data_IF_530168596950
#
_entry.id   IF_530168596950
#
_cell.length_a   1.000
_cell.length_b   1.000
_cell.length_c   1.000
_cell.angle_alpha   90.00
_cell.angle_beta   90.00
_cell.angle_gamma   90.00
#
_symmetry.space_group_name_H-M   'P 1'
#
loop_
_entity.id
_entity.type
_entity.pdbx_description
1 polymer ?
#
# COMPACT_ATOMS: atom_id res chain seq x y z
N UNK A 1 14.07 -3.24 -5.41
CA UNK A 1 12.68 -4.05 -4.65
C UNK A 1 12.56 -3.11 -3.36
N UNK A 2 13.56 -2.71 -3.04
CA UNK A 2 12.50 -1.67 -1.69
C UNK A 2 11.80 -0.28 -1.99
N UNK A 3 11.65 -0.23 -3.42
CA UNK A 3 10.28 0.61 -3.29
C UNK A 3 9.16 0.09 -4.93
N UNK A 4 7.87 1.34 -4.53
CA UNK A 4 7.34 0.60 -4.96
C UNK A 4 7.80 1.18 -6.67
N UNK A 5 9.09 0.91 -7.61
CA UNK A 5 9.38 0.89 -8.66
C UNK A 5 8.66 -0.50 -9.68
N UNK A 6 8.04 -0.17 -10.67
CA UNK A 6 7.75 -1.51 -11.64
C UNK A 6 8.74 -0.68 -13.09
N UNK A 7 10.06 -1.64 -12.83
CA UNK A 7 10.40 -1.98 -13.95
C UNK A 7 10.52 -2.75 -14.96
N UNK A 8 10.51 -2.81 -16.29
CA UNK A 8 11.01 -4.29 -17.38
C UNK A 8 12.10 -4.82 -17.02
N UNK A 9 13.22 -4.57 -16.54
CA UNK A 9 14.39 -5.17 -15.79
C UNK A 9 14.87 -4.25 -14.40
N UNK A 10 15.49 -5.09 -13.83
CA UNK A 10 16.01 -4.67 -12.54
C UNK A 10 17.75 -4.99 -12.61
N UNK A 11 18.28 -4.75 -14.11
CA UNK A 11 19.86 -5.22 -13.96
C UNK A 11 20.34 -3.65 -13.84
N UNK A 12 21.63 -4.06 -12.89
CA UNK A 12 22.70 -2.64 -12.88
C UNK A 12 22.32 -1.28 -14.04
N UNK A 13 21.83 -2.18 -14.91
CA UNK A 13 22.70 -1.35 -16.31
C UNK A 13 21.20 -0.54 -16.59
N UNK A 14 19.72 -1.17 -16.85
CA UNK A 14 18.68 -0.79 -16.80
C UNK A 14 18.09 0.39 -15.89
N UNK A 15 18.52 0.22 -14.35
CA UNK A 15 18.37 1.37 -13.21
C UNK A 15 19.63 2.12 -13.03
N UNK A 16 20.85 2.19 -14.07
CA UNK A 16 21.86 3.58 -13.97
C UNK A 16 20.99 3.74 -14.94
N UNK A 17 20.75 3.68 -16.45
CA UNK A 17 19.90 4.58 -17.16
C UNK A 17 18.88 5.15 -16.71
N UNK A 18 18.13 4.62 -16.30
CA UNK A 18 16.77 5.44 -15.43
C UNK A 18 17.42 6.27 -14.37
N UNK A 19 18.20 6.28 -13.62
CA UNK A 19 18.16 7.02 -12.28
C UNK A 19 19.41 8.76 -12.93
N UNK A 20 20.29 7.87 -13.84
CA UNK A 20 21.65 8.19 -13.84
C UNK A 20 21.67 8.56 -15.16
N UNK A 21 21.17 8.48 -15.87
CA UNK A 21 21.05 8.53 -17.49
C UNK A 21 22.10 8.31 -18.29
N UNK A 22 22.96 7.16 -17.56
CA UNK A 22 24.23 6.30 -17.56
C UNK A 22 24.10 4.67 -17.30
N UNK A 23 24.87 3.56 -17.84
CA UNK A 23 24.77 2.66 -17.68
C UNK A 23 26.45 1.84 -17.47
N UNK A 24 26.10 0.38 -17.91
CA UNK A 24 28.09 -0.20 -17.60
C UNK A 24 28.42 -0.29 -18.88
N UNK A 25 29.19 0.26 -18.69
CA UNK A 25 31.01 0.18 -19.31
C UNK A 25 30.72 -0.60 -20.62
N UNK A 26 30.36 -1.88 -20.69
CA UNK A 26 30.37 -3.01 -21.19
C UNK A 26 28.68 -3.29 -21.81
N UNK A 27 28.30 -3.02 -22.87
CA UNK A 27 26.86 -2.82 -23.62
C UNK A 27 26.61 -4.14 -23.95
N UNK A 28 27.34 -4.85 -24.49
CA UNK A 28 27.28 -6.14 -25.16
C UNK A 28 27.08 -7.00 -24.62
N UNK A 29 25.38 -7.97 -24.03
CA UNK A 29 24.82 -8.90 -23.52
C UNK A 29 25.64 -10.01 -23.65
N UNK A 30 25.68 -10.45 -25.13
CA UNK A 30 26.31 -11.90 -25.56
C UNK A 30 27.84 -12.02 -25.77
N UNK A 31 28.83 -11.42 -25.64
CA UNK A 31 30.23 -11.51 -25.71
C UNK A 31 30.36 -11.09 -24.34
N UNK A 32 29.66 -10.39 -23.53
CA UNK A 32 30.64 -9.99 -21.77
C UNK A 32 31.08 -11.43 -21.46
N UNK A 33 30.73 -12.21 -21.26
CA UNK A 33 31.60 -13.40 -20.17
C UNK A 33 33.09 -13.62 -21.04
N UNK A 34 33.16 -13.69 -22.62
CA UNK A 34 34.31 -13.75 -23.35
C UNK A 34 35.13 -12.42 -23.00
N UNK A 35 34.56 -11.28 -23.24
CA UNK A 35 35.06 -10.19 -22.93
C UNK A 35 36.04 -10.40 -21.24
N UNK A 36 34.90 -10.48 -20.59
CA UNK A 36 35.69 -10.09 -19.16
C UNK A 36 36.81 -11.19 -18.77
N UNK A 37 36.68 -12.96 -19.44
CA UNK A 37 37.71 -13.90 -19.33
C UNK A 37 38.94 -12.92 -20.43
N UNK A 38 38.92 -12.94 -21.17
CA UNK A 38 39.83 -11.96 -22.28
C UNK A 38 40.51 -11.03 -21.18
N UNK A 39 39.73 -9.83 -21.01
CA UNK A 39 40.53 -8.73 -20.04
C UNK A 39 41.03 -9.82 -18.78
N UNK A 40 40.81 -10.83 -18.19
CA UNK A 40 41.75 -11.71 -17.19
C UNK A 40 42.32 -11.91 -17.34
N UNK A 41 42.60 -12.53 -18.61
CA UNK A 41 43.69 -13.27 -19.04
C UNK A 41 45.09 -12.04 -19.12
N UNK A 42 44.22 -11.14 -20.35
CA UNK A 42 45.41 -10.29 -20.85
C UNK A 42 45.51 -8.67 -21.00
N UNK A 43 44.19 -8.44 -20.24
CA UNK A 43 44.15 -6.96 -19.77
C UNK A 43 43.48 -6.56 -17.98
N UNK A 44 44.43 -6.67 -17.08
CA UNK A 44 43.52 -6.87 -15.69
C UNK A 44 43.65 -5.75 -15.48
N UNK A 45 44.08 -4.34 -15.84
CA UNK A 45 43.61 -3.11 -16.06
C UNK A 45 42.31 -2.72 -16.07
N UNK A 46 42.19 -2.87 -17.63
CA UNK A 46 40.55 -2.61 -18.27
C UNK A 46 39.43 -3.21 -17.23
N UNK A 47 39.45 -4.36 -16.85
CA UNK A 47 39.10 -5.49 -16.35
C UNK A 47 38.81 -4.64 -14.91
N UNK A 48 39.39 -4.22 -14.16
CA UNK A 48 39.63 -3.58 -12.93
C UNK A 48 39.20 -2.30 -13.25
N UNK A 49 38.90 -1.39 -14.59
CA UNK A 49 38.38 0.09 -14.52
C UNK A 49 36.86 -0.40 -14.70
N UNK A 50 36.25 -1.25 -15.38
CA UNK A 50 35.08 -2.05 -15.31
C UNK A 50 34.73 -2.23 -14.16
N UNK A 51 35.57 -2.85 -13.12
CA UNK A 51 34.65 -3.32 -12.05
C UNK A 51 34.24 -2.23 -11.30
N UNK A 52 35.13 -0.97 -11.30
CA UNK A 52 35.17 0.17 -10.51
C UNK A 52 34.13 0.79 -10.82
N UNK A 53 33.63 1.39 -12.28
CA UNK A 53 32.65 1.80 -12.65
C UNK A 53 31.13 1.00 -12.49
N UNK A 54 31.37 -0.50 -12.36
CA UNK A 54 29.80 -1.09 -12.04
C UNK A 54 29.72 -0.74 -10.60
N UNK A 55 30.57 -0.36 -9.17
CA UNK A 55 31.21 0.26 -8.18
C UNK A 55 30.24 1.62 -7.95
N UNK A 56 30.85 2.30 -8.65
CA UNK A 56 30.28 3.68 -8.93
C UNK A 56 29.02 3.94 -9.26
N UNK A 57 28.61 3.25 -9.86
CA UNK A 57 27.56 3.26 -10.84
C UNK A 57 26.31 2.84 -9.66
N UNK A 58 26.63 1.65 -8.52
CA UNK A 58 25.74 1.26 -7.33
C UNK A 58 25.58 2.47 -6.48
N UNK A 59 26.90 2.92 -6.21
CA UNK A 59 27.09 3.85 -4.82
C UNK A 59 26.18 5.40 -5.83
N UNK A 60 26.21 5.83 -6.92
CA UNK A 60 25.97 7.27 -7.62
C UNK A 60 24.20 6.44 -7.71
N UNK A 61 23.78 5.69 -7.29
CA UNK A 61 22.35 4.76 -7.91
C UNK A 61 21.57 5.42 -6.15
N UNK A 62 22.40 4.19 -4.65
CA UNK A 62 22.42 4.63 -3.93
C UNK A 62 22.09 6.12 -3.33
N UNK A 63 23.10 7.13 -3.81
CA UNK A 63 23.11 8.88 -3.35
C UNK A 63 21.85 9.75 -4.06
N UNK A 64 21.73 8.87 -5.37
CA UNK A 64 20.68 9.66 -6.19
C UNK A 64 19.38 9.57 -5.43
N UNK A 65 19.09 8.16 -5.45
CA UNK A 65 17.14 7.69 -4.61
C UNK A 65 17.97 8.41 -3.03
N UNK A 66 18.39 8.17 -2.10
CA UNK A 66 18.73 8.16 -0.94
C UNK A 66 18.42 7.02 -0.10
N UNK A 67 18.93 5.54 -1.27
CA UNK A 67 18.06 4.74 -0.67
C UNK A 67 18.78 4.24 0.80
N UNK A 68 20.64 4.44 1.02
CA UNK A 68 20.86 4.50 2.89
C UNK A 68 19.75 5.16 3.99
N UNK A 69 19.69 6.12 3.51
CA UNK A 69 19.12 7.26 4.30
C UNK A 69 17.40 6.52 4.48
N UNK A 70 16.73 5.68 3.56
CA UNK A 70 15.34 5.08 3.78
C UNK A 70 15.56 3.45 4.81
N UNK A 71 16.91 2.43 4.37
CA UNK A 71 17.45 1.54 4.92
C UNK A 71 17.31 1.74 6.40
N UNK A 72 18.08 2.87 6.49
CA UNK A 72 18.61 3.48 8.10
C UNK A 72 17.39 3.74 8.90
N UNK A 73 16.41 4.37 8.11
CA UNK A 73 15.44 4.86 8.78
C UNK A 73 14.31 3.72 8.64
N UNK A 74 14.55 2.42 7.94
CA UNK A 74 13.65 1.38 7.98
C UNK A 74 14.08 0.69 9.30
N UNK A 75 15.17 0.93 9.29
CA UNK A 75 16.07 -0.17 10.62
C UNK A 75 15.37 0.15 11.66
N UNK A 76 15.98 1.38 12.00
CA UNK A 76 14.97 2.54 13.11
C UNK A 76 13.89 2.16 13.61
N UNK A 77 13.07 1.95 12.42
CA UNK A 77 11.43 2.11 12.73
C UNK A 77 11.37 0.76 13.17
N UNK A 78 11.53 -0.29 12.82
CA UNK A 78 11.22 -1.83 13.14
C UNK A 78 12.39 -2.52 13.42
N UNK A 79 13.03 -2.42 13.94
CA UNK A 79 14.50 -2.65 14.65
C UNK A 79 14.40 -3.61 14.26
N UNK A 80 14.65 -4.07 12.34
CA UNK A 80 15.75 -4.86 11.80
C UNK A 80 16.69 -4.49 11.39
N UNK A 81 17.35 -5.23 11.61
CA UNK A 81 19.13 -5.18 10.55
C UNK A 81 19.13 -4.89 9.36
N UNK A 82 20.29 -3.95 8.86
CA UNK A 82 19.90 -3.51 7.90
C UNK A 82 20.26 -4.27 6.98
N UNK A 83 20.55 -5.50 6.88
CA UNK A 83 20.75 -6.65 5.58
C UNK A 83 19.76 -7.07 5.09
N UNK A 84 18.33 -7.18 6.33
CA UNK A 84 17.51 -7.89 6.51
C UNK A 84 16.18 -6.59 5.98
N UNK A 85 16.53 -5.84 5.00
CA UNK A 85 15.92 -4.65 3.95
C UNK A 85 14.08 -5.10 3.53
N UNK A 86 14.31 -6.78 3.39
CA UNK A 86 13.20 -7.16 2.34
C UNK A 86 12.62 -7.71 3.12
N UNK A 87 12.28 -8.03 4.06
CA UNK A 87 11.26 -8.60 5.30
C UNK A 87 9.97 -7.74 6.16
N UNK A 88 8.70 -7.72 5.15
CA UNK A 88 7.90 -7.36 5.87
C UNK A 88 6.93 -8.22 7.05
N UNK A 89 7.07 -9.41 6.87
CA UNK A 89 7.16 -10.09 8.47
C UNK A 89 7.43 -10.04 9.26
N UNK A 90 9.16 -10.41 9.21
CA UNK A 90 9.98 -9.86 10.07
C UNK A 90 9.65 -8.78 10.73
N UNK A 91 10.02 -7.53 9.52
CA UNK A 91 9.46 -6.11 9.94
C UNK A 91 8.20 -6.28 11.29
N UNK A 92 7.24 -6.46 10.95
CA UNK A 92 5.60 -6.47 11.30
C UNK A 92 5.94 -7.26 12.91
N UNK A 93 6.80 -8.43 12.75
CA UNK A 93 6.94 -8.94 14.36
C UNK A 93 7.39 -8.59 15.01
N UNK A 94 8.66 -7.93 14.63
CA UNK A 94 9.49 -6.96 15.48
C UNK A 94 8.53 -5.81 16.23
N UNK A 95 7.66 -5.30 15.25
CA UNK A 95 6.95 -3.73 15.93
C UNK A 95 5.54 -4.83 16.57
N UNK A 96 5.19 -5.59 16.78
CA UNK A 96 4.15 -6.19 17.01
C UNK A 96 4.35 -7.28 18.87
N UNK A 97 5.23 -7.66 18.58
CA UNK A 97 5.33 -9.04 19.22
C UNK A 97 6.24 -8.45 20.75
N UNK A 98 7.23 -7.77 20.91
CA UNK A 98 7.51 -6.89 21.92
C UNK A 98 5.90 -5.94 22.93
N UNK A 99 5.14 -5.51 21.65
CA UNK A 99 3.94 -5.06 22.43
C UNK A 99 3.04 -6.26 23.23
N UNK A 100 2.74 -7.23 22.21
CA UNK A 100 2.26 -8.15 22.63
C UNK A 100 2.80 -8.85 23.92
N UNK A 101 3.78 -9.41 24.20
CA UNK A 101 4.45 -9.59 25.40
C UNK A 101 4.44 -8.63 26.65
N UNK A 102 4.29 -7.72 26.21
CA UNK A 102 4.03 -6.48 27.72
C UNK A 102 2.60 -7.05 28.07
N UNK A 103 1.71 -7.18 27.21
CA UNK A 103 0.52 -7.41 27.46
C UNK A 103 0.24 -8.99 27.92
N UNK A 104 1.11 -9.40 28.41
CA UNK A 104 1.06 -11.10 28.78
C UNK A 104 0.45 -12.12 27.65
N UNK A 105 0.86 -11.67 26.79
CA UNK A 105 0.29 -12.62 25.26
C UNK A 105 1.77 -13.60 24.85
N UNK A 106 1.66 -14.29 24.14
CA UNK A 106 2.92 -15.20 23.30
C UNK A 106 2.28 -15.55 21.81
N UNK A 107 3.20 -15.50 20.92
CA UNK A 107 2.76 -15.31 19.39
C UNK A 107 2.56 -16.80 19.52
N UNK A 108 0.90 -17.22 18.54
CA UNK A 108 1.08 -18.67 18.20
C UNK A 108 2.16 -19.35 17.50
N UNK A 109 2.27 -20.17 16.94
CA UNK A 109 3.06 -21.21 15.96
C UNK A 109 2.70 -20.65 14.80
N UNK A 110 3.69 -21.03 14.06
CA UNK A 110 3.01 -21.05 12.61
C UNK A 110 2.16 -21.63 11.99
N UNK A 111 1.42 -21.57 11.07
CA UNK A 111 0.15 -22.20 10.62
C UNK A 111 0.99 -23.40 9.70
N UNK A 112 0.70 -24.85 9.58
CA UNK A 112 0.96 -26.18 9.46
C UNK A 112 -0.16 -25.64 8.01
N UNK A 113 0.13 -25.15 6.55
CA UNK A 113 -0.56 -25.14 5.61
C UNK A 113 -0.75 -23.72 5.08
N UNK A 114 -1.33 -23.06 4.00
CA UNK A 114 -1.60 -22.01 3.73
C UNK A 114 -3.55 -22.06 3.67
N UNK A 115 -3.81 -21.20 4.18
CA UNK A 115 -5.23 -20.77 4.18
C UNK A 115 -6.06 -20.36 3.17
N UNK A 116 -7.49 -20.48 3.07
CA UNK A 116 -8.23 -19.46 2.16
C UNK A 116 -7.91 -18.09 2.06
N UNK A 117 -7.06 -18.04 0.92
CA UNK A 117 -6.52 -16.75 -0.08
C UNK A 117 -8.12 -15.75 -0.01
N UNK A 118 -7.45 -14.55 1.07
CA UNK A 118 -8.33 -13.21 1.42
C UNK A 118 -8.83 -12.77 -0.32
N UNK A 119 -10.13 -12.21 -0.95
CA UNK A 119 -10.24 -11.83 -1.69
C UNK A 119 -9.28 -10.60 -1.96
N UNK A 120 -8.96 -10.41 -3.19
CA UNK A 120 -8.34 -9.21 -3.99
C UNK A 120 -9.09 -7.72 -2.89
N UNK A 121 -8.31 -7.10 -3.56
CA UNK A 121 -8.93 -5.45 -3.40
C UNK A 121 -10.28 -5.23 -4.40
N UNK A 122 -11.39 -4.12 -4.12
CA UNK A 122 -12.52 -4.23 -4.99
C UNK A 122 -12.21 -3.54 -6.31
N UNK A 123 -12.53 -4.21 -7.27
CA UNK A 123 -11.88 -3.79 -8.63
C UNK A 123 -13.93 -3.45 -9.15
N UNK A 124 -14.43 -2.09 -9.63
CA UNK A 124 -15.61 -2.19 -10.41
C UNK A 124 -15.53 -2.49 -11.94
N UNK A 125 -16.78 -3.12 -12.28
CA UNK A 125 -16.41 -2.74 -13.77
C UNK A 125 -16.45 -1.61 -14.52
N UNK A 126 -15.26 -1.52 -15.03
CA UNK A 126 -15.24 -0.35 -15.71
C UNK A 126 -16.22 -0.50 -17.13
N UNK A 127 -16.50 1.27 -17.15
CA UNK A 127 -17.72 1.70 -18.17
C UNK A 127 -16.65 1.78 -19.40
N UNK A 128 -16.42 1.32 -20.75
CA UNK A 128 -15.20 1.67 -21.50
C UNK A 128 -15.36 3.12 -22.47
N UNK A 129 -14.80 4.39 -22.38
CA UNK A 129 -15.31 5.37 -23.33
C UNK A 129 -14.39 6.13 -23.48
N UNK A 130 -14.65 7.17 -23.87
CA UNK A 130 -13.65 8.45 -24.18
C UNK A 130 -14.75 9.54 -23.10
N UNK A 131 -14.27 9.81 -22.12
CA UNK A 131 -15.15 10.53 -21.11
C UNK A 131 -14.40 12.18 -20.90
N UNK A 132 -15.12 12.87 -21.00
CA UNK A 132 -14.77 14.46 -20.43
C UNK A 132 -14.96 14.97 -18.76
N UNK A 133 -14.47 15.72 -18.38
CA UNK A 133 -14.55 16.50 -16.83
C UNK A 133 -14.50 15.04 -15.90
N UNK A 134 -13.44 14.02 -15.58
CA UNK A 134 -13.86 13.36 -14.54
C UNK A 134 -12.92 13.59 -13.67
N UNK A 135 -13.73 13.36 -12.50
CA UNK A 135 -12.98 13.35 -11.09
C UNK A 135 -11.97 12.28 -10.22
N UNK A 136 -11.33 11.86 -9.81
CA UNK A 136 -10.59 11.17 -8.98
C UNK A 136 -10.40 11.60 -7.67
N UNK A 137 -11.41 10.63 -6.49
CA UNK A 137 -11.37 10.44 -5.25
C UNK A 137 -10.62 9.62 -5.06
N UNK A 138 -9.27 9.53 -3.98
CA UNK A 138 -8.93 8.81 -3.71
C UNK A 138 -8.36 8.64 -1.55
N UNK A 139 -9.00 6.82 -0.96
CA UNK A 139 -8.65 6.92 0.06
C UNK A 139 -7.21 7.10 0.77
N UNK A 140 -6.80 8.01 1.94
CA UNK A 140 -5.66 7.97 2.35
C UNK A 140 -5.59 6.49 2.59
N UNK A 141 -4.79 6.09 2.51
CA UNK A 141 -3.86 4.54 3.04
C UNK A 141 -5.66 3.89 3.08
N UNK A 142 -6.08 3.11 2.47
CA UNK A 142 -7.02 2.68 3.00
C UNK A 142 -7.57 1.67 3.99
N UNK A 143 -6.59 0.40 3.35
CA UNK A 143 -6.34 -0.62 4.46
C UNK A 143 -5.79 -0.30 5.54
N UNK A 144 -5.11 0.60 6.76
CA UNK A 144 -4.58 1.13 7.40
C UNK A 144 -5.57 1.56 8.03
N UNK A 145 -6.59 2.52 7.49
CA UNK A 145 -7.48 3.47 7.97
C UNK A 145 -8.45 2.22 8.53
N UNK A 146 -8.85 1.30 7.92
CA UNK A 146 -9.60 0.27 7.99
C UNK A 146 -9.19 -0.67 9.54
N UNK A 147 -7.97 -1.31 9.46
CA UNK A 147 -7.62 -1.58 10.20
C UNK A 147 -7.77 -0.62 11.62
N UNK A 148 -7.20 1.04 11.53
CA UNK A 148 -7.85 1.65 12.76
C UNK A 148 -9.04 1.61 13.19
N UNK A 149 -10.04 1.69 12.22
CA UNK A 149 -11.65 2.16 12.53
C UNK A 149 -12.07 1.17 13.28
N UNK A 150 -12.04 -0.14 12.48
CA UNK A 150 -12.48 -1.44 12.75
C UNK A 150 -11.84 -2.08 14.05
N UNK A 151 -10.56 -1.47 14.45
CA UNK A 151 -9.52 -2.44 15.20
C UNK A 151 -9.55 -3.82 15.34
N UNK A 152 -9.34 -3.79 13.74
CA UNK A 152 -8.94 -5.46 12.85
C UNK A 152 -7.27 -5.51 13.58
N UNK A 153 -7.05 -6.56 14.25
CA UNK A 153 -5.70 -6.85 15.35
C UNK A 153 -5.51 -8.58 15.38
N UNK A 154 -4.98 -9.00 15.61
CA UNK A 154 -4.87 -10.38 15.93
C UNK A 154 -4.74 -10.72 17.43
N UNK A 155 -4.60 -9.80 18.40
CA UNK A 155 -4.87 -9.84 20.29
C UNK A 155 -6.43 -9.64 19.95
N UNK A 156 -6.90 -8.60 19.34
CA UNK A 156 -7.84 -7.75 19.26
C UNK A 156 -9.13 -8.78 18.58
N UNK A 157 -8.61 -9.71 17.74
CA UNK A 157 -9.31 -11.01 16.96
C UNK A 157 -9.48 -12.06 18.60
N UNK A 158 -8.86 -12.35 19.51
CA UNK A 158 -8.63 -13.47 20.26
C UNK A 158 -9.64 -12.78 21.35
N UNK A 159 -9.32 -11.55 21.68
CA UNK A 159 -10.52 -11.09 22.92
C UNK A 159 -11.74 -10.66 22.55
N UNK A 160 -11.81 -10.79 21.16
CA UNK A 160 -13.06 -10.64 20.88
C UNK A 160 -13.85 -11.09 20.36
N UNK A 161 -13.36 -12.25 20.22
CA UNK A 161 -14.12 -13.79 20.65
C UNK A 161 -14.23 -14.56 21.40
N UNK A 162 -13.93 -13.25 22.49
CA UNK A 162 -14.42 -14.24 24.04
C UNK A 162 -15.96 -13.12 24.74
N UNK A 163 -15.87 -11.98 23.62
CA UNK A 163 -17.12 -11.31 24.39
C UNK A 163 -17.66 -10.73 22.92
N UNK A 164 -17.89 -11.52 21.79
CA UNK A 164 -18.59 -11.52 20.65
C UNK A 164 -19.96 -10.57 20.49
N UNK A 165 -20.99 -10.25 21.69
CA UNK A 165 -21.67 -9.03 21.52
C UNK A 165 -21.41 -7.68 21.60
N UNK A 166 -20.14 -7.47 22.23
CA UNK A 166 -19.26 -6.29 22.44
C UNK A 166 -18.39 -5.97 21.84
N UNK A 167 -18.25 -6.82 21.08
CA UNK A 167 -17.34 -6.50 19.81
C UNK A 167 -17.27 -6.31 18.05
N UNK A 168 -16.49 -5.62 18.00
CA UNK A 168 -16.96 -5.14 16.59
C UNK A 168 -16.90 -6.23 15.26
N UNK A 169 -17.97 -6.60 14.80
CA UNK A 169 -18.02 -7.25 14.06
C UNK A 169 -17.09 -7.29 12.34
N UNK A 170 -16.29 -8.30 12.12
CA UNK A 170 -15.58 -8.39 10.99
C UNK A 170 -16.05 -9.17 10.17
N UNK A 171 -14.91 -9.65 9.21
CA UNK A 171 -16.07 -10.73 8.07
C UNK A 171 -15.98 -12.39 7.97
N UNK A 172 -16.04 -13.49 7.94
CA UNK A 172 -15.85 -14.82 8.06
C UNK A 172 -15.96 -15.44 9.88
N UNK A 173 -16.58 -14.63 10.96
CA UNK A 173 -16.43 -15.04 11.60
C UNK A 173 -15.92 -14.17 13.17
N UNK A 174 -14.85 -13.46 12.44
CA UNK A 174 -14.06 -12.44 12.39
C UNK A 174 -14.87 -11.26 13.85
N UNK A 175 -14.52 -10.82 14.92
CA UNK A 175 -14.70 -9.97 16.15
C UNK A 175 -13.59 -9.31 16.55
N UNK A 176 -13.78 -8.06 16.99
CA UNK A 176 -12.89 -7.36 17.50
C UNK A 176 -12.61 -6.68 18.32
N UNK A 177 -12.03 -7.05 19.27
CA UNK A 177 -11.84 -6.16 20.54
C UNK A 177 -12.36 -4.58 20.90
N UNK A 178 -13.07 -3.63 21.32
CA UNK A 178 -13.03 -2.75 21.13
C UNK A 178 -11.69 -2.02 22.07
N UNK A 179 -11.66 -2.47 23.14
CA UNK A 179 -10.55 -2.24 23.84
C UNK A 179 -8.86 -2.46 23.87
N UNK A 180 -9.11 -3.79 23.66
CA UNK A 180 -7.38 -4.62 23.96
C UNK A 180 -7.38 -5.10 21.95
N UNK A 181 -6.23 -4.40 21.64
CA UNK A 181 -5.81 -4.02 20.27
C UNK A 181 -4.42 -3.54 20.17
N UNK A 182 -3.43 -4.00 19.90
CA UNK A 182 -1.97 -3.16 19.06
C UNK A 182 -2.05 -2.93 18.31
N UNK A 183 -2.36 -3.43 17.06
CA UNK A 183 -2.19 -2.91 15.48
C UNK A 183 -2.93 -1.52 15.41
N UNK A 184 -4.11 -1.51 15.79
CA UNK A 184 -4.83 -0.04 15.59
C UNK A 184 -3.59 1.32 16.39
N UNK A 185 -3.14 1.19 17.17
CA UNK A 185 -2.17 2.21 17.82
C UNK A 185 -0.86 2.02 17.08
N UNK A 186 -0.42 1.04 16.69
CA UNK A 186 1.16 1.44 16.44
C UNK A 186 0.71 1.48 14.93
N UNK A 187 -0.29 0.82 14.34
CA UNK A 187 -0.14 2.05 12.62
C UNK A 187 -0.92 3.76 12.84
N UNK A 188 -1.10 4.47 14.91
CA UNK A 188 -1.58 5.33 14.39
C UNK A 188 -0.29 6.20 14.59
N UNK A 189 0.25 5.39 15.67
CA UNK A 189 1.95 5.94 15.88
C UNK A 189 2.65 6.24 14.46
N UNK A 190 3.01 5.18 13.52
CA UNK A 190 3.41 5.29 11.90
C UNK A 190 2.68 6.61 11.47
N UNK A 191 1.55 6.68 11.63
CA UNK A 191 0.59 7.76 10.58
C UNK A 191 1.00 9.02 11.34
N UNK A 192 1.25 9.59 12.71
CA UNK A 192 1.91 10.76 13.21
C UNK A 192 3.13 10.74 12.77
N UNK A 193 4.02 9.68 12.69
CA UNK A 193 5.14 10.02 12.29
C UNK A 193 5.42 9.76 10.94
N UNK A 194 4.68 9.85 9.83
CA UNK A 194 4.34 9.63 8.68
C UNK A 194 4.47 11.07 8.33
N UNK A 195 3.30 11.94 9.07
CA UNK A 195 2.79 13.04 9.05
C UNK A 195 3.86 14.20 9.30
N UNK A 196 4.29 14.06 10.59
CA UNK A 196 6.00 14.74 10.99
C UNK A 196 7.14 14.59 9.35
N UNK A 197 6.78 13.75 9.11
CA UNK A 197 8.40 13.47 7.94
C UNK A 197 7.80 13.89 6.60
N UNK A 198 6.05 14.29 6.45
CA UNK A 198 5.70 14.99 5.54
C UNK A 198 6.23 16.28 5.70
N UNK A 199 5.68 16.76 6.62
CA UNK A 199 5.54 18.77 7.31
C UNK A 199 7.02 18.84 7.43
N UNK A 200 8.14 18.06 7.60
CA UNK A 200 9.61 18.48 7.36
C UNK A 200 10.17 18.21 6.14
N UNK A 201 9.54 17.63 5.11
CA UNK A 201 9.42 16.98 4.00
C UNK A 201 10.34 16.30 3.24
N UNK A 202 10.49 15.59 4.64
CA UNK A 202 11.83 14.05 4.20
C UNK A 202 10.90 13.33 3.98
N UNK A 203 10.97 13.06 2.10
CA UNK A 203 10.22 12.17 1.48
C UNK A 203 10.31 10.75 2.10
N UNK A 204 11.66 10.67 2.15
CA UNK A 204 12.61 9.30 2.13
C UNK A 204 11.93 8.22 3.31
N UNK A 205 11.87 8.72 4.25
CA UNK A 205 11.07 8.68 6.01
C UNK A 205 9.24 8.44 5.47
N UNK A 206 8.88 9.55 4.63
CA UNK A 206 7.37 9.49 4.90
C UNK A 206 6.90 7.96 3.73
N UNK A 207 8.16 7.98 2.72
CA UNK A 207 7.68 6.76 1.84
C UNK A 207 7.67 5.54 3.04
N UNK A 208 9.43 5.51 3.37
CA UNK A 208 9.46 4.34 4.05
C UNK A 208 8.17 3.78 5.16
N UNK A 209 7.66 4.94 5.95
CA UNK A 209 6.57 4.68 6.95
C UNK A 209 5.19 4.25 5.91
N UNK A 210 4.97 4.61 4.40
CA UNK A 210 3.78 4.37 3.75
C UNK A 210 3.99 2.92 3.24
N UNK A 211 5.36 2.65 2.96
CA UNK A 211 5.11 1.42 2.70
C UNK A 211 5.48 0.04 3.88
N UNK A 212 5.73 0.49 5.10
CA UNK A 212 5.43 -0.20 5.80
C UNK A 212 4.01 -0.73 6.61
N UNK A 213 3.45 0.44 6.92
CA UNK A 213 1.95 0.52 6.59
C UNK A 213 1.25 -0.17 5.79
N UNK A 214 1.40 -0.09 4.59
CA UNK A 214 0.00 -0.97 4.01
C UNK A 214 0.97 -1.96 3.53
N UNK A 215 1.96 -2.66 3.88
CA UNK A 215 2.52 -4.04 3.85
C UNK A 215 1.70 -4.55 5.01
N UNK A 216 1.25 -4.24 5.98
CA UNK A 216 0.32 -5.12 6.82
C UNK A 216 -0.73 -6.17 6.36
N UNK A 217 -1.54 -5.08 6.03
CA UNK A 217 -2.44 -6.17 5.23
C UNK A 217 -1.83 -7.82 4.65
N UNK A 218 -0.63 -7.17 3.67
CA UNK A 218 -0.30 -8.65 2.90
C UNK A 218 0.58 -9.42 3.78
N UNK A 219 1.11 -8.33 5.55
CA UNK A 219 1.37 -9.58 6.07
C UNK A 219 0.44 -10.60 7.06
N UNK A 220 -0.77 -10.21 6.74
CA UNK A 220 -1.60 -10.71 8.14
C UNK A 220 -2.09 -11.70 7.34
N UNK A 221 -2.33 -11.64 5.82
CA UNK A 221 -2.56 -12.62 4.67
C UNK A 221 -1.49 -13.60 4.43
N UNK A 222 -0.52 -13.86 4.67
CA UNK A 222 0.70 -14.54 4.51
C UNK A 222 0.86 -15.62 5.57
N UNK A 223 0.81 -16.41 5.26
CA UNK A 223 1.13 -18.02 6.38
C UNK A 223 2.17 -18.30 6.55
N UNK A 224 3.53 -17.17 6.12
CA UNK A 224 5.01 -17.25 7.01
C UNK A 224 4.78 -16.72 8.20
N UNK A 225 3.62 -15.45 8.43
CA UNK A 225 3.23 -14.91 9.39
C UNK A 225 3.08 -15.77 10.65
N UNK A 226 3.37 -15.73 12.23
CA UNK A 226 2.81 -16.40 13.07
C UNK A 226 1.38 -16.00 13.36
N UNK A 227 0.98 -14.85 12.87
CA UNK A 227 -0.38 -13.91 13.02
C UNK A 227 -0.96 -14.16 12.00
N UNK A 228 -0.93 -14.78 11.18
CA UNK A 228 -1.58 -15.03 10.33
C UNK A 228 -2.94 -15.79 10.48
N UNK A 229 -4.39 -15.11 10.48
CA UNK A 229 -5.85 -15.24 10.23
C UNK A 229 -6.43 -14.94 8.57
N UNK A 230 -7.32 -16.18 8.23
CA UNK A 230 -7.83 -15.79 7.47
C UNK A 230 -9.03 -14.56 7.27
N UNK A 231 -9.48 -14.54 8.73
CA UNK A 231 -10.79 -13.53 9.52
C UNK A 231 -9.83 -12.08 9.00
N UNK A 232 -8.91 -11.76 9.58
CA UNK A 232 -7.97 -11.02 9.81
C UNK A 232 -8.12 -10.02 8.63
N UNK A 233 -7.00 -10.96 7.22
CA UNK A 233 -6.92 -10.47 6.17
C UNK A 233 -8.21 -10.09 5.04
N UNK A 234 -9.33 -11.00 5.64
CA UNK A 234 -10.82 -11.14 4.60
C UNK A 234 -11.61 -9.84 5.47
N UNK A 235 -11.63 -9.79 7.03
CA UNK A 235 -12.10 -8.26 7.83
C UNK A 235 -11.56 -7.40 6.60
N UNK A 236 -10.15 -6.87 6.40
CA UNK A 236 -9.78 -6.18 5.78
C UNK A 236 -10.27 -5.38 4.32
N UNK A 237 -9.99 -6.86 3.78
CA UNK A 237 -10.45 -6.34 2.50
C UNK A 237 -12.38 -6.22 1.93
N UNK A 238 -12.90 -7.18 2.51
CA UNK A 238 -14.34 -7.30 2.36
C UNK A 238 -14.53 -5.63 3.25
N UNK A 239 -14.28 -5.17 4.43
CA UNK A 239 -14.34 -3.82 4.67
C UNK A 239 -14.24 -3.01 3.47
N UNK A 240 -13.28 -3.02 2.80
CA UNK A 240 -12.55 -2.36 1.67
C UNK A 240 -13.93 -2.21 0.60
N UNK A 241 -14.23 -3.31 0.08
CA UNK A 241 -15.34 -3.37 -0.41
C UNK A 241 -16.93 -2.79 0.06
N UNK A 242 -17.02 -3.12 0.72
CA UNK A 242 -18.37 -2.61 1.10
C UNK A 242 -18.13 -0.70 1.14
N UNK A 243 -16.79 -0.49 1.54
CA UNK A 243 -16.73 1.02 1.94
C UNK A 243 -16.98 1.95 -0.01
N UNK A 244 -16.09 1.01 -0.58
CA UNK A 244 -15.82 1.51 -1.78
C UNK A 244 -17.38 1.56 -3.00
N UNK A 245 -18.29 -0.02 -2.09
CA UNK A 245 -19.79 0.51 -2.70
C UNK A 245 -20.42 1.54 -2.14
N UNK A 246 -20.16 1.48 -1.23
CA UNK A 246 -21.32 2.08 -0.55
C UNK A 246 -20.90 4.14 -0.93
N UNK A 247 -19.50 4.22 -0.63
CA UNK A 247 -18.86 5.36 -1.33
C UNK A 247 -19.63 5.85 -2.51
N UNK A 248 -19.51 4.61 -3.95
CA UNK A 248 -19.80 4.76 -5.12
C UNK A 248 -21.68 5.39 -5.04
N UNK A 249 -22.41 4.70 -4.23
CA UNK A 249 -23.75 4.62 -3.64
C UNK A 249 -24.21 6.13 -3.43
N UNK A 250 -23.62 6.96 -2.59
CA UNK A 250 -23.42 8.24 -2.09
C UNK A 250 -23.54 9.15 -3.16
N UNK A 251 -22.15 8.95 -3.93
CA UNK A 251 -21.92 9.76 -5.32
C UNK A 251 -23.05 9.87 -6.06
N UNK A 252 -23.87 8.55 -6.68
CA UNK A 252 -24.47 8.01 -7.36
C UNK A 252 -26.09 8.94 -6.77
N UNK A 253 -26.00 8.88 -5.83
CA UNK A 253 -27.53 9.75 -5.02
C UNK A 253 -27.27 11.43 -4.93
N UNK A 254 -26.24 11.75 -5.10
CA UNK A 254 -26.09 12.86 -5.38
C UNK A 254 -26.20 13.36 -7.25
N UNK A 255 -26.24 12.62 -7.79
CA UNK A 255 -26.88 12.33 -9.27
C UNK A 255 -25.82 12.63 -9.79
N UNK A 256 -24.26 11.50 -9.61
CA UNK A 256 -22.99 12.03 -10.43
C UNK A 256 -22.43 10.14 -10.56
N UNK A 257 -22.29 10.19 -11.79
CA UNK A 257 -21.96 8.70 -12.18
C UNK A 257 -20.41 8.51 -11.52
N UNK A 258 -20.59 7.19 -11.50
CA UNK A 258 -19.20 6.79 -11.05
C UNK A 258 -18.75 5.50 -12.24
N UNK A 259 -17.91 5.81 -12.93
CA UNK A 259 -17.71 5.25 -14.49
C UNK A 259 -16.58 3.83 -14.05
N UNK A 260 -15.96 3.99 -12.79
CA UNK A 260 -14.72 3.45 -12.29
C UNK A 260 -14.34 3.33 -11.08
N UNK A 261 -13.95 2.10 -10.41
CA UNK A 261 -13.01 2.13 -9.27
C UNK A 261 -12.48 1.00 -9.18
N UNK A 262 -11.34 1.32 -8.05
CA UNK A 262 -9.92 -0.01 -8.15
C UNK A 262 -9.38 0.17 -6.82
N UNK A 263 -9.51 -0.53 -5.84
CA UNK A 263 -9.12 -0.58 -4.20
C UNK A 263 -9.45 0.22 -3.03
N UNK A 264 -8.69 1.71 -4.04
CA UNK A 264 -9.10 2.63 -3.01
C UNK A 264 -9.13 4.07 -3.97
N UNK A 265 -9.61 4.19 -5.07
CA UNK A 265 -9.63 5.21 -5.84
C UNK A 265 -11.32 5.33 -6.59
N UNK A 266 -11.98 5.95 -6.81
CA UNK A 266 -13.50 6.21 -7.22
C UNK A 266 -13.19 7.12 -8.24
N UNK A 267 -13.10 7.15 -9.70
CA UNK A 267 -13.70 7.83 -10.78
C UNK A 267 -15.13 8.44 -11.10
N UNK A 268 -15.38 9.71 -10.75
CA UNK A 268 -16.43 10.12 -11.16
C UNK A 268 -16.84 11.22 -12.08
N UNK A 269 -17.81 10.73 -13.39
CA UNK A 269 -18.23 11.82 -13.95
C UNK A 269 -18.65 12.92 -13.98
N UNK A 270 -18.49 13.56 -14.06
CA UNK A 270 -18.98 14.95 -14.29
C UNK A 270 -19.80 15.78 -15.36
N UNK A 271 -21.10 16.34 -15.17
CA UNK A 271 -21.69 16.82 -16.15
C UNK A 271 -20.90 17.83 -16.95
N UNK A 272 -21.26 18.10 -18.59
CA UNK A 272 -20.86 18.91 -19.31
C UNK A 272 -20.43 20.31 -19.30
N UNK A 273 -19.67 21.14 -19.65
CA UNK A 273 -19.31 22.38 -19.23
C UNK A 273 -18.66 22.86 -18.13
N UNK A 274 -18.57 21.98 -17.22
CA UNK A 274 -18.04 22.59 -16.08
C UNK A 274 -16.65 22.87 -16.37
N UNK A 275 -15.85 23.58 -15.92
CA UNK A 275 -14.60 24.36 -15.84
C UNK A 275 -13.88 23.65 -14.78
N UNK A 276 -12.39 23.59 -14.73
CA UNK A 276 -11.27 23.22 -13.90
C UNK A 276 -11.88 23.28 -12.64
N UNK A 277 -12.19 25.19 -12.80
CA UNK A 277 -11.95 25.31 -10.95
C UNK A 277 -13.40 24.66 -10.15
N UNK A 278 -14.45 24.86 -11.24
CA UNK A 278 -15.60 24.46 -10.72
C UNK A 278 -15.56 22.72 -10.40
N UNK A 279 -15.02 21.83 -11.25
CA UNK A 279 -15.04 20.61 -10.71
C UNK A 279 -13.59 20.41 -9.64
N UNK A 280 -12.88 21.01 -9.25
CA UNK A 280 -11.61 21.27 -8.13
C UNK A 280 -12.85 21.10 -6.83
N UNK A 281 -13.37 22.36 -6.56
CA UNK A 281 -14.61 22.68 -6.03
C UNK A 281 -15.38 21.86 -5.50
N UNK A 282 -15.72 21.08 -6.52
CA UNK A 282 -17.18 20.13 -6.31
C UNK A 282 -16.10 18.33 -5.70
N UNK A 283 -14.82 18.19 -6.27
CA UNK A 283 -14.24 17.16 -5.80
C UNK A 283 -13.86 17.41 -4.59
N UNK A 284 -13.55 18.67 -4.04
CA UNK A 284 -13.23 18.90 -2.46
C UNK A 284 -14.81 18.82 -1.79
N UNK A 285 -15.99 19.88 -1.94
CA UNK A 285 -17.13 19.13 -1.59
C UNK A 285 -17.29 18.08 -1.29
N UNK A 286 -17.40 17.08 -2.42
CA UNK A 286 -17.44 15.79 -2.56
C UNK A 286 -17.01 15.07 -1.29
N UNK A 287 -15.23 15.04 -1.43
CA UNK A 287 -14.83 13.85 -0.32
C UNK A 287 -15.31 14.85 1.02
N UNK A 288 -15.73 15.95 1.43
CA UNK A 288 -16.23 16.23 2.48
C UNK A 288 -17.36 15.87 3.35
N UNK A 289 -18.39 15.75 2.22
CA UNK A 289 -19.32 15.09 2.46
C UNK A 289 -19.43 13.76 2.36
N UNK A 290 -18.71 12.74 1.75
CA UNK A 290 -18.33 11.76 2.04
C UNK A 290 -18.00 11.28 3.30
N UNK A 291 -16.74 11.90 3.56
CA UNK A 291 -16.19 11.99 4.61
C UNK A 291 -17.01 11.85 6.28
N UNK A 292 -17.76 12.83 5.82
CA UNK A 292 -19.08 13.27 6.92
C UNK A 292 -19.91 12.01 7.20
N UNK A 293 -20.45 11.54 6.06
CA UNK A 293 -21.57 9.99 5.80
C UNK A 293 -20.95 9.10 6.35
N UNK A 294 -19.43 8.71 5.88
CA UNK A 294 -18.31 7.73 6.82
C UNK A 294 -18.58 8.05 8.35
N UNK A 295 -18.26 9.07 9.08
CA UNK A 295 -18.10 9.21 10.04
C UNK A 295 -19.92 8.98 10.94
N UNK A 296 -20.53 9.49 10.44
CA UNK A 296 -21.83 9.32 10.71
C UNK A 296 -22.65 7.72 10.94
N UNK A 297 -22.02 7.34 9.58
CA UNK A 297 -22.69 6.13 9.88
C UNK A 297 -21.94 4.99 10.45
N UNK A 298 -21.11 5.39 10.32
CA UNK A 298 -19.88 4.43 12.01
C UNK A 298 -19.96 4.48 12.93
N UNK A 299 -20.55 5.74 13.86
CA UNK A 299 -20.98 6.15 14.65
C UNK A 299 -22.46 5.20 15.00
N UNK A 300 -23.05 5.67 14.17
CA UNK A 300 -24.59 5.10 14.39
C UNK A 300 -24.85 3.45 14.43
N UNK A 301 -24.12 3.09 13.30
CA UNK A 301 -24.50 1.69 13.44
C UNK A 301 -23.19 0.70 14.52
N UNK A 302 -22.14 1.42 14.03
CA UNK A 302 -20.72 0.09 14.78
C UNK A 302 -20.19 0.95 16.39
N UNK A 303 -20.64 2.31 16.52
CA UNK A 303 -20.34 3.36 17.65
C UNK A 303 -18.86 3.27 18.03
N UNK A 304 -18.06 3.53 16.88
CA UNK A 304 -17.21 3.63 16.46
C UNK A 304 -16.58 5.15 15.69
N UNK A 305 -15.32 5.44 16.00
CA UNK A 305 -14.95 6.75 15.52
C UNK A 305 -14.26 6.67 13.81
N UNK A 306 -14.64 7.35 12.91
CA UNK A 306 -14.19 6.83 11.80
C UNK A 306 -12.74 7.50 11.19
N UNK A 307 -11.49 6.63 10.94
CA UNK A 307 -10.12 6.74 10.32
C UNK A 307 -10.29 7.21 8.38
N UNK A 308 -11.15 7.01 8.55
CA UNK A 308 -11.45 6.67 6.93
C UNK A 308 -11.57 8.23 6.28
N UNK A 309 -10.55 8.47 5.24
CA UNK A 309 -10.34 9.83 4.83
C UNK A 309 -10.17 9.90 3.21
N UNK A 310 -11.50 9.83 2.45
CA UNK A 310 -11.08 9.91 0.79
C UNK A 310 -10.71 11.92 0.71
N UNK A 311 -10.02 11.68 0.17
CA UNK A 311 -9.52 13.07 -1.15
C UNK A 311 -9.93 13.57 -2.42
N UNK A 312 -9.87 14.78 -2.87
CA UNK A 312 -10.43 14.77 -3.81
C UNK A 312 -8.37 14.56 -4.55
N UNK A 313 -8.44 13.90 -5.72
CA UNK A 313 -6.64 13.69 -6.30
C UNK A 313 -6.24 14.56 -7.52
N UNK A 314 -7.60 14.20 -8.30
CA UNK A 314 -7.21 15.10 -9.09
C UNK A 314 -8.47 15.37 -10.35
N UNK A 315 -8.43 16.25 -11.28
CA UNK A 315 -9.48 16.11 -12.31
C UNK A 315 -8.97 16.15 -13.86
N UNK A 316 -9.58 15.07 -14.35
CA UNK A 316 -9.11 15.25 -15.47
C UNK A 316 -9.93 15.69 -16.98
N UNK A 317 -9.91 16.52 -17.74
CA UNK A 317 -10.51 17.14 -18.79
C UNK A 317 -10.90 16.38 -19.47
N UNK A 318 -10.15 15.27 -19.93
CA UNK A 318 -10.13 14.48 -21.26
C UNK A 318 -9.89 13.19 -20.55
N UNK A 319 -10.66 11.64 -20.06
CA UNK A 319 -10.60 10.65 -19.99
C UNK A 319 -10.44 9.31 -20.67
N UNK A 320 -9.48 8.55 -21.11
CA UNK A 320 -9.69 7.44 -21.78
C UNK A 320 -10.07 5.97 -20.95
N UNK A 321 -11.10 5.58 -20.88
CA UNK A 321 -10.92 4.17 -20.16
C UNK A 321 -11.09 3.10 -20.91
N UNK A 322 -9.93 2.45 -20.90
CA UNK A 322 -10.05 1.33 -21.79
C UNK A 322 -10.52 0.03 -21.74
N UNK A 323 -11.23 -0.54 -23.18
CA UNK A 323 -11.53 -2.46 -22.36
C UNK A 323 -10.73 -2.76 -22.07
N UNK A 324 -11.03 -3.67 -21.25
CA UNK A 324 -10.09 -4.62 -20.69
C UNK A 324 -9.90 -5.95 -21.68
N UNK A 325 -8.44 -6.27 -21.59
CA UNK A 325 -8.32 -7.27 -22.47
C UNK A 325 -8.61 -8.10 -21.76
N UNK A 326 -9.53 -9.39 -22.35
CA UNK A 326 -10.24 -10.45 -21.68
C UNK A 326 -11.63 -10.95 -21.83
N UNK A 327 -11.82 -10.22 -21.28
CA UNK A 327 -13.48 -10.13 -21.26
C UNK A 327 -14.14 -10.11 -22.65
N UNK A 328 -13.69 -11.76 -23.41
CA UNK A 328 -14.23 -12.19 -24.45
C UNK A 328 -15.74 -13.14 -23.14
N UNK A 329 -17.07 -12.70 -23.64
CA UNK A 329 -18.23 -13.54 -22.69
C UNK A 329 -17.81 -15.08 -23.67
N UNK A 330 -17.79 -15.79 -22.16
CA UNK A 330 -17.88 -17.35 -22.47
C UNK A 330 -18.60 -17.82 -21.36
N UNK A 331 -19.62 -18.38 -22.35
CA UNK A 331 -20.64 -19.04 -22.06
C UNK A 331 -20.67 -19.70 -20.75
#
# INVERSE_FOLDING_TARGET
KAEAYSFPSFSLEAIGQHFLGRGKAIDDVEDRLDTINNDFKYNKVKLAEYNLQDCILVWDIFAKIKLMDYLIFRSQLTGLELDKAGGSVAAFVNLYLPKLHRQGYVSPNLSEGGGLASPGGYVMNSKPGLYNNVLVLDFKSLYPSIIRTFKIDPLGLIEGQKDPDHAIKGFRGGCFSREKHLLPEIITELWKKRDQAKKDQDKARSQAIKIIMNSFYGVLGSGGCPFYDTKLASSITLRGHEIMQQTANWIEEEGLDVIYGDTDSTFVLLNEGVTNKEANDMGKSLAETINKNWQTKLTKEHQIDSFLEIEFESHFSKFLMPTIRGSKHGS
#
